data_IF_354652456547
#
_entry.id   IF_354652456547
#
_cell.length_a   1.000
_cell.length_b   1.000
_cell.length_c   1.000
_cell.angle_alpha   90.00
_cell.angle_beta   90.00
_cell.angle_gamma   90.00
#
_symmetry.space_group_name_H-M   'P 1'
#
loop_
_entity.id
_entity.type
_entity.pdbx_description
1 polymer ?
#
# COMPACT_ATOMS: atom_id res chain seq x y z
N UNK A 1 -25.97 -2.31 5.35
CA UNK A 1 -25.76 -1.00 5.21
C UNK A 1 -24.35 -1.01 4.94
N UNK A 2 -23.48 0.28 4.74
CA UNK A 2 -22.29 -0.13 4.14
C UNK A 2 -21.31 0.41 5.27
N UNK A 3 -20.17 -0.42 5.78
CA UNK A 3 -19.26 -0.27 7.01
C UNK A 3 -18.06 0.40 6.55
N UNK A 4 -17.30 1.44 6.90
CA UNK A 4 -16.31 1.99 6.67
C UNK A 4 -15.47 2.16 7.99
N UNK A 5 -13.84 1.77 7.91
CA UNK A 5 -13.46 2.27 9.03
C UNK A 5 -12.03 3.25 8.62
N UNK A 6 -12.21 4.46 9.51
CA UNK A 6 -11.76 5.71 8.92
C UNK A 6 -9.96 5.40 9.91
N UNK A 7 -9.24 5.65 9.22
CA UNK A 7 -7.54 5.51 9.66
C UNK A 7 -6.98 6.60 9.74
N UNK A 8 -6.24 7.48 10.72
CA UNK A 8 -5.83 8.56 10.79
C UNK A 8 -5.10 8.94 11.51
N UNK A 9 -3.24 9.07 11.24
CA UNK A 9 -2.45 9.20 12.01
C UNK A 9 -1.75 10.79 11.79
N UNK A 10 -1.21 11.05 12.86
CA UNK A 10 -0.03 11.80 12.78
C UNK A 10 0.99 11.69 12.77
N UNK A 11 2.12 11.57 12.41
CA UNK A 11 3.70 10.81 12.09
C UNK A 11 4.44 12.20 12.24
N UNK A 12 5.44 12.18 13.24
CA UNK A 12 6.57 13.30 12.84
C UNK A 12 7.62 12.56 11.84
N UNK A 13 8.43 12.84 11.23
CA UNK A 13 9.15 12.27 10.61
C UNK A 13 10.58 13.14 10.84
N UNK A 14 11.80 13.16 11.10
CA UNK A 14 12.89 13.67 10.94
C UNK A 14 13.13 14.01 9.66
N UNK A 15 14.34 14.94 9.47
CA UNK A 15 14.90 15.65 8.02
C UNK A 15 15.09 14.38 7.38
N UNK A 16 14.24 13.83 6.26
CA UNK A 16 14.36 13.07 5.28
C UNK A 16 14.07 12.76 3.83
N UNK A 17 14.28 12.07 2.92
CA UNK A 17 13.70 12.40 1.77
C UNK A 17 13.32 10.88 1.24
N UNK A 18 12.42 10.20 1.99
CA UNK A 18 11.49 9.15 2.06
C UNK A 18 10.70 8.99 0.41
N UNK A 19 10.26 10.01 0.43
CA UNK A 19 9.23 9.94 -0.74
C UNK A 19 9.84 11.03 -1.99
N UNK A 20 10.32 11.11 -3.11
CA UNK A 20 11.30 11.79 -4.25
C UNK A 20 10.27 11.90 -5.55
N UNK A 21 10.65 13.64 -6.27
CA UNK A 21 10.44 13.72 -7.40
C UNK A 21 11.01 13.09 -8.41
N UNK A 22 10.85 13.08 -9.59
CA UNK A 22 12.40 12.55 -10.55
C UNK A 22 13.46 13.29 -10.47
N UNK A 23 13.30 14.88 -10.43
CA UNK A 23 14.25 15.79 -9.69
C UNK A 23 15.00 15.43 -8.28
N UNK A 24 14.39 14.44 -7.97
CA UNK A 24 15.29 14.00 -6.79
C UNK A 24 14.37 14.65 -5.20
N UNK A 25 14.06 15.69 -5.31
CA UNK A 25 13.37 16.67 -4.30
C UNK A 25 12.80 15.72 -3.53
N UNK A 26 12.40 15.68 -2.28
CA UNK A 26 10.99 15.63 -1.68
C UNK A 26 9.95 15.92 -2.45
N UNK A 27 8.75 15.34 -2.54
CA UNK A 27 7.47 15.70 -2.84
C UNK A 27 6.73 16.91 -2.02
N UNK A 28 6.71 17.47 -2.90
CA UNK A 28 5.37 19.13 -1.84
C UNK A 28 3.85 19.17 -2.59
N UNK A 29 3.09 19.51 -2.11
CA UNK A 29 1.99 20.16 -2.51
C UNK A 29 1.52 21.00 -2.15
N UNK A 30 0.32 22.00 -2.45
CA UNK A 30 -0.29 23.31 -1.95
C UNK A 30 -1.32 23.27 -1.46
N UNK A 31 -1.80 23.13 0.13
CA UNK A 31 -2.45 23.11 0.90
C UNK A 31 -2.88 24.36 1.82
N UNK A 32 -4.66 24.79 1.77
CA UNK A 32 -4.45 26.35 2.18
C UNK A 32 -3.42 27.24 1.81
N UNK A 33 -3.16 27.66 0.72
CA UNK A 33 -1.82 28.07 0.20
C UNK A 33 -0.80 28.30 0.41
N UNK A 34 -0.44 27.01 1.76
CA UNK A 34 1.09 26.82 1.84
C UNK A 34 1.58 25.56 1.15
N UNK A 35 2.73 25.88 1.41
CA UNK A 35 3.50 24.68 0.38
C UNK A 35 3.77 23.36 1.70
N UNK A 36 3.45 22.21 1.52
CA UNK A 36 3.69 20.89 2.39
C UNK A 36 4.30 20.03 1.63
N UNK A 37 5.60 19.62 2.72
CA UNK A 37 5.34 18.49 2.14
C UNK A 37 4.63 17.17 2.07
N UNK A 38 4.89 15.99 1.19
CA UNK A 38 4.04 15.29 0.72
C UNK A 38 4.59 13.71 0.71
N UNK A 39 3.99 12.65 1.23
CA UNK A 39 3.95 11.46 0.95
C UNK A 39 2.82 10.98 0.04
N UNK A 40 3.46 10.23 -1.30
CA UNK A 40 2.25 9.55 -2.43
C UNK A 40 1.97 8.69 -1.82
N UNK A 41 0.34 8.67 -1.66
CA UNK A 41 -0.51 7.23 -1.52
C UNK A 41 -0.16 6.40 -2.04
N UNK A 42 1.19 5.86 -3.54
CA UNK A 42 1.60 4.66 -3.80
C UNK A 42 2.51 4.70 -3.10
N UNK A 43 3.15 5.14 -2.74
CA UNK A 43 4.20 5.05 -1.49
C UNK A 43 4.35 4.37 -0.50
N UNK A 44 3.07 4.95 -0.30
CA UNK A 44 2.25 4.48 1.47
C UNK A 44 1.64 2.90 1.07
N UNK A 45 1.04 2.94 -0.07
CA UNK A 45 0.49 1.84 -0.28
C UNK A 45 2.03 0.31 -0.56
N UNK A 46 2.35 1.04 -1.54
CA UNK A 46 3.92 0.27 -2.06
C UNK A 46 4.56 -0.64 -0.57
N UNK A 47 4.57 0.45 0.40
CA UNK A 47 4.84 0.17 1.96
C UNK A 47 4.23 -0.98 2.97
N UNK A 48 2.92 -0.41 2.16
CA UNK A 48 2.25 -1.13 3.16
C UNK A 48 2.20 -3.07 2.89
N UNK A 49 2.36 -3.27 1.48
CA UNK A 49 2.58 -4.43 0.58
C UNK A 49 3.43 -5.03 0.85
N UNK A 50 4.88 -4.46 0.95
CA UNK A 50 5.65 -5.05 1.12
C UNK A 50 5.81 -5.60 2.85
N UNK A 51 5.50 -5.29 3.55
CA UNK A 51 5.48 -5.03 5.10
C UNK A 51 4.41 -6.54 5.11
N UNK A 52 3.16 -6.49 4.64
CA UNK A 52 2.09 -7.88 4.30
C UNK A 52 2.74 -9.37 4.38
N UNK A 53 4.02 -9.25 3.82
CA UNK A 53 4.47 -10.22 3.83
C UNK A 53 5.28 -11.12 5.04
N UNK A 54 5.18 -10.10 5.93
CA UNK A 54 5.51 -10.66 7.32
C UNK A 54 4.73 -10.73 8.40
N UNK A 55 3.14 -10.89 8.10
CA UNK A 55 1.95 -10.84 8.53
C UNK A 55 1.58 -11.90 8.02
N UNK A 56 0.92 -12.09 6.53
CA UNK A 56 0.46 -12.59 6.06
C UNK A 56 1.35 -13.95 4.95
N UNK A 57 0.61 -15.35 5.12
CA UNK A 57 0.59 -16.44 4.10
C UNK A 57 1.60 -15.42 2.52
N UNK A 58 2.40 -16.22 2.12
CA UNK A 58 2.55 -15.94 0.53
C UNK A 58 1.46 -16.08 -0.50
N UNK A 59 0.81 -17.28 0.18
CA UNK A 59 -0.61 -17.73 -0.80
C UNK A 59 -1.47 -16.77 -0.74
N UNK A 60 -1.72 -15.85 0.25
CA UNK A 60 -2.63 -15.26 0.50
C UNK A 60 -2.26 -13.30 -0.78
N UNK A 61 -1.04 -13.91 -0.83
CA UNK A 61 -0.52 -12.33 -1.53
C UNK A 61 -0.92 -12.40 -3.11
N UNK A 62 -0.41 -10.91 -3.93
CA UNK A 62 -0.79 -10.34 -4.71
C UNK A 62 0.60 -10.62 -5.54
N UNK A 63 0.80 -10.86 -6.74
CA UNK A 63 2.43 -10.36 -7.39
C UNK A 63 1.47 -10.06 -8.60
N UNK A 64 3.15 -8.96 -8.37
CA UNK A 64 2.59 -7.59 -9.92
C UNK A 64 3.87 -8.22 -10.98
N UNK A 65 3.60 -8.57 -11.81
CA UNK A 65 4.06 -9.22 -12.87
C UNK A 65 4.20 -8.76 -14.59
N UNK A 66 4.88 -8.48 -15.49
CA UNK A 66 4.78 -8.97 -16.79
C UNK A 66 4.62 -10.07 -17.52
N UNK A 67 5.34 -11.24 -16.57
CA UNK A 67 5.62 -12.38 -16.86
C UNK A 67 4.65 -13.35 -16.66
N UNK A 68 3.31 -13.13 -16.32
CA UNK A 68 2.50 -14.13 -15.68
C UNK A 68 2.09 -15.46 -16.39
N UNK A 69 2.41 -15.48 -17.66
CA UNK A 69 2.74 -16.79 -18.01
C UNK A 69 3.81 -17.97 -17.87
N UNK A 70 4.69 -16.89 -17.61
CA UNK A 70 6.05 -18.01 -17.13
C UNK A 70 5.88 -18.32 -15.50
N UNK A 71 5.46 -17.44 -14.51
CA UNK A 71 4.96 -17.75 -13.18
C UNK A 71 4.02 -18.97 -13.23
N UNK A 72 2.88 -18.70 -13.89
CA UNK A 72 1.72 -20.14 -14.17
C UNK A 72 2.86 -21.81 -14.80
N UNK A 73 3.87 -21.36 -16.06
CA UNK A 73 4.45 -22.51 -16.52
C UNK A 73 4.96 -23.35 -15.49
N UNK A 74 5.82 -22.04 -14.42
CA UNK A 74 6.78 -22.74 -13.26
C UNK A 74 6.05 -23.73 -12.61
N UNK A 75 4.66 -23.17 -12.21
CA UNK A 75 4.12 -24.10 -11.24
C UNK A 75 3.31 -25.10 -12.15
N UNK A 76 3.03 -25.34 -13.32
CA UNK A 76 2.33 -26.43 -14.25
C UNK A 76 3.50 -27.67 -14.12
N UNK A 77 5.00 -27.41 -14.15
CA UNK A 77 5.92 -27.97 -14.38
C UNK A 77 6.42 -28.76 -12.73
N UNK A 78 6.10 -28.06 -11.77
CA UNK A 78 6.17 -28.12 -10.22
C UNK A 78 4.91 -29.31 -10.65
N UNK A 79 4.06 -29.26 -10.74
CA UNK A 79 2.96 -29.92 -10.60
C UNK A 79 2.89 -30.96 -11.35
N UNK A 80 3.58 -31.20 -12.52
CA UNK A 80 3.63 -32.19 -13.53
C UNK A 80 5.00 -32.32 -14.31
N UNK A 81 6.07 -32.80 -13.55
CA UNK A 81 7.19 -32.70 -14.30
C UNK A 81 7.60 -33.30 -15.95
N UNK A 82 6.86 -34.08 -16.29
CA UNK A 82 6.99 -34.49 -17.64
C UNK A 82 6.20 -33.70 -18.69
N UNK A 83 5.74 -32.45 -18.27
CA UNK A 83 5.34 -31.51 -19.27
C UNK A 83 6.76 -30.64 -19.36
N UNK A 84 6.79 -30.32 -20.83
CA UNK A 84 7.73 -29.23 -21.16
C UNK A 84 8.11 -28.11 -20.86
N UNK A 85 8.76 -27.20 -20.56
CA UNK A 85 8.68 -25.80 -20.32
C UNK A 85 8.01 -24.83 -21.59
N UNK A 86 8.38 -25.18 -22.33
CA UNK A 86 7.56 -24.73 -24.05
C UNK A 86 6.05 -24.98 -23.75
N UNK A 87 5.71 -26.16 -23.61
CA UNK A 87 3.94 -26.36 -23.18
C UNK A 87 3.63 -26.13 -22.56
N UNK A 88 4.26 -25.73 -21.25
CA UNK A 88 3.18 -25.21 -20.11
C UNK A 88 3.61 -23.89 -19.81
N UNK A 89 4.76 -23.21 -21.07
CA UNK A 89 4.37 -21.54 -21.21
C UNK A 89 3.42 -21.42 -22.51
N UNK A 90 3.54 -22.27 -23.30
CA UNK A 90 2.12 -21.94 -24.68
C UNK A 90 0.74 -22.30 -23.86
N UNK A 91 0.60 -22.97 -23.05
CA UNK A 91 -0.87 -23.44 -22.51
C UNK A 91 -1.06 -22.30 -21.91
N UNK A 92 -0.56 -21.73 -20.68
CA UNK A 92 -0.39 -20.41 -19.76
C UNK A 92 -0.49 -19.34 -20.59
N UNK A 93 0.35 -19.03 -21.91
CA UNK A 93 -0.27 -17.52 -22.93
C UNK A 93 -1.66 -17.49 -23.23
N UNK A 94 -1.70 -19.08 -23.49
CA UNK A 94 -3.11 -19.43 -23.95
C UNK A 94 -4.32 -19.27 -23.36
N UNK A 95 -4.31 -19.38 -22.35
CA UNK A 95 -4.86 -19.59 -21.15
C UNK A 95 -5.31 -17.95 -20.70
N UNK A 96 -4.25 -16.97 -20.95
CA UNK A 96 -4.35 -15.59 -20.50
C UNK A 96 -4.76 -14.90 -21.69
N UNK A 97 -4.55 -15.32 -22.87
CA UNK A 97 -4.89 -15.19 -24.64
C UNK A 97 -6.54 -14.60 -24.23
N UNK A 98 -7.04 -16.22 -23.90
CA UNK A 98 -8.31 -16.56 -23.68
C UNK A 98 -8.99 -15.52 -22.97
N UNK A 99 -8.61 -15.46 -21.81
CA UNK A 99 -8.83 -14.08 -20.72
C UNK A 99 -9.04 -12.79 -21.02
N UNK A 100 -8.45 -12.30 -22.79
CA UNK A 100 -8.48 -11.06 -22.83
C UNK A 100 -7.24 -10.04 -22.58
N UNK A 101 -6.22 -11.28 -22.13
CA UNK A 101 -5.17 -10.41 -22.18
C UNK A 101 -4.33 -10.54 -23.27
N UNK A 102 -3.65 -9.37 -23.89
CA UNK A 102 -2.27 -9.04 -24.70
C UNK A 102 -1.41 -9.99 -24.32
N UNK A 103 -0.49 -10.73 -25.14
CA UNK A 103 0.72 -11.26 -24.34
C UNK A 103 1.29 -11.26 -25.69
N UNK A 104 2.60 -10.77 -25.79
CA UNK A 104 3.75 -10.54 -26.64
C UNK A 104 5.21 -10.65 -26.50
N UNK A 105 6.16 -11.59 -27.54
CA UNK A 105 7.13 -11.99 -26.99
C UNK A 105 7.91 -10.57 -26.77
N UNK A 106 8.96 -10.73 -25.64
CA UNK A 106 9.37 -9.27 -25.28
C UNK A 106 10.71 -9.18 -26.50
N UNK A 107 10.67 -8.16 -27.18
CA UNK A 107 11.40 -8.33 -28.14
C UNK A 107 13.08 -7.59 -27.23
N UNK A 108 13.64 -8.25 -27.27
CA UNK A 108 15.19 -8.37 -26.43
C UNK A 108 15.97 -7.78 -27.38
N UNK A 109 16.56 -6.91 -27.24
CA UNK A 109 17.83 -5.99 -27.92
C UNK A 109 18.89 -6.97 -28.17
N UNK A 110 19.08 -7.53 -29.78
CA UNK A 110 19.80 -8.30 -30.32
C UNK A 110 21.22 -8.68 -29.85
N UNK A 111 21.49 -8.52 -29.17
CA UNK A 111 23.06 -8.72 -28.61
C UNK A 111 23.01 -9.61 -27.70
N UNK A 112 22.19 -10.88 -27.04
CA UNK A 112 22.56 -12.02 -26.31
C UNK A 112 21.23 -13.06 -26.78
N UNK A 113 21.71 -13.39 -27.92
CA UNK A 113 20.81 -14.87 -28.43
C UNK A 113 22.29 -15.89 -28.10
N UNK A 114 22.89 -16.28 -27.37
CA UNK A 114 23.44 -18.06 -27.47
C UNK A 114 22.14 -19.03 -27.67
N UNK A 115 22.60 -19.55 -28.45
CA UNK A 115 21.78 -20.99 -28.69
C UNK A 115 21.36 -21.83 -27.29
N UNK A 116 21.66 -21.82 -26.32
CA UNK A 116 21.20 -22.37 -25.44
C UNK A 116 19.83 -21.47 -24.23
N UNK A 117 19.72 -20.58 -25.00
CA UNK A 117 18.44 -19.73 -24.04
C UNK A 117 17.22 -19.81 -23.68
N UNK A 118 17.24 -20.42 -23.08
CA UNK A 118 15.59 -21.01 -22.51
C UNK A 118 14.10 -20.40 -23.10
N UNK A 119 13.55 -21.34 -23.42
CA UNK A 119 12.31 -20.09 -24.63
C UNK A 119 12.01 -18.84 -23.45
N UNK A 120 11.93 -17.74 -24.28
CA UNK A 120 11.62 -16.60 -24.48
C UNK A 120 9.97 -16.48 -23.83
N UNK A 121 9.22 -16.96 -22.59
CA UNK A 121 8.21 -16.58 -22.55
C UNK A 121 7.16 -15.37 -23.09
N UNK A 122 6.21 -15.30 -23.28
CA UNK A 122 5.20 -14.47 -23.87
C UNK A 122 5.19 -13.69 -22.41
N UNK A 123 4.74 -11.97 -22.28
CA UNK A 123 4.56 -11.35 -21.33
C UNK A 123 3.32 -10.21 -21.62
N UNK A 124 2.68 -9.58 -20.81
CA UNK A 124 1.98 -8.26 -21.08
C UNK A 124 2.57 -7.06 -21.26
N UNK A 125 2.23 -6.48 -21.88
CA UNK A 125 2.68 -4.90 -22.30
C UNK A 125 2.85 -3.87 -20.63
N UNK A 126 1.76 -4.27 -19.85
CA UNK A 126 1.91 -3.78 -18.73
C UNK A 126 2.04 -5.32 -17.52
N UNK A 127 2.08 -4.38 -15.76
CA UNK A 127 1.92 -5.06 -14.87
C UNK A 127 0.47 -5.19 -14.69
N UNK A 128 -0.02 -6.91 -14.34
CA UNK A 128 -0.59 -7.42 -14.00
C UNK A 128 -0.59 -7.81 -12.73
N UNK A 129 -1.59 -7.90 -11.77
CA UNK A 129 -1.64 -7.83 -10.52
C UNK A 129 -2.30 -8.67 -10.05
N UNK A 130 -1.98 -10.22 -9.65
CA UNK A 130 -2.65 -11.21 -9.66
C UNK A 130 -2.51 -12.22 -8.66
N UNK A 131 -3.04 -13.08 -7.75
CA UNK A 131 -3.12 -13.74 -6.30
C UNK A 131 -2.30 -14.90 -6.68
N UNK A 132 -1.37 -15.28 -5.87
CA UNK A 132 -0.44 -16.65 -6.37
C UNK A 132 -1.65 -17.56 -6.21
N UNK A 133 -2.59 -17.91 -5.02
CA UNK A 133 -2.93 -18.85 -5.09
C UNK A 133 -4.09 -18.96 -6.79
N UNK A 134 -4.42 -17.95 -7.22
CA UNK A 134 -4.60 -18.00 -8.19
C UNK A 134 -4.35 -17.95 -9.62
N UNK A 135 -2.78 -17.65 -9.62
CA UNK A 135 -1.85 -18.64 -10.23
C UNK A 135 -1.46 -20.46 -10.32
N UNK A 136 -1.62 -20.43 -8.76
CA UNK A 136 -1.78 -22.00 -8.61
C UNK A 136 -3.40 -22.70 -9.13
N UNK A 137 -4.49 -22.10 -8.92
CA UNK A 137 -5.90 -22.74 -9.22
C UNK A 137 -5.50 -22.48 -10.97
N UNK A 138 -4.83 -22.23 -11.23
CA UNK A 138 -5.12 -21.65 -13.14
C UNK A 138 -3.70 -23.00 -13.60
N UNK A 139 -2.72 -23.12 -13.37
CA UNK A 139 -1.72 -23.99 -13.43
C UNK A 139 -2.33 -25.51 -12.82
N UNK A 140 -3.12 -25.51 -11.43
CA UNK A 140 -3.75 -27.20 -11.68
C UNK A 140 -5.07 -27.20 -12.51
N UNK A 141 -5.52 -26.44 -13.34
CA UNK A 141 -6.66 -26.34 -14.04
C UNK A 141 -6.21 -26.88 -15.56
N UNK A 142 -4.59 -26.16 -15.71
CA UNK A 142 -4.11 -26.69 -17.17
C UNK A 142 -3.98 -28.23 -16.75
N UNK A 143 -3.15 -28.79 -16.00
CA UNK A 143 -2.59 -29.97 -15.82
C UNK A 143 -3.86 -30.89 -16.13
N UNK A 144 -4.75 -30.46 -15.24
CA UNK A 144 -6.10 -31.73 -15.12
C UNK A 144 -6.97 -31.70 -16.86
N UNK A 145 -6.81 -30.53 -17.48
CA UNK A 145 -7.03 -30.26 -18.96
C UNK A 145 -5.94 -31.27 -19.56
N UNK A 146 -4.52 -31.18 -19.53
CA UNK A 146 -3.28 -31.50 -20.23
C UNK A 146 -3.02 -30.59 -21.42
N UNK A 147 -3.39 -29.56 -21.76
CA UNK A 147 -3.21 -28.55 -22.11
C UNK A 147 -4.41 -28.32 -23.30
N UNK A 148 -5.65 -29.07 -23.37
CA UNK A 148 -6.52 -28.82 -23.60
C UNK A 148 -7.52 -26.88 -23.38
N UNK A 149 -7.56 -26.51 -24.96
CA UNK A 149 -8.50 -25.11 -25.09
C UNK A 149 -9.31 -24.76 -23.84
N UNK A 150 -8.97 -23.85 -23.28
CA UNK A 150 -9.57 -23.10 -21.78
C UNK A 150 -10.70 -22.19 -22.69
N UNK A 151 -11.84 -22.19 -22.32
CA UNK A 151 -13.68 -21.35 -22.95
C UNK A 151 -12.84 -19.93 -21.81
N UNK A 152 -13.22 -18.89 -22.41
CA UNK A 152 -13.00 -17.17 -21.66
C UNK A 152 -13.33 -17.36 -20.44
N UNK A 153 -14.65 -18.10 -20.22
CA UNK A 153 -16.01 -18.08 -18.93
C UNK A 153 -14.81 -18.69 -17.79
N UNK A 154 -14.46 -20.15 -18.53
CA UNK A 154 -13.25 -20.97 -16.94
C UNK A 154 -12.35 -20.05 -16.80
N UNK A 155 -11.12 -19.31 -17.68
CA UNK A 155 -10.29 -19.04 -17.37
C UNK A 155 -10.65 -17.34 -16.38
N UNK A 156 -12.01 -16.76 -16.83
CA UNK A 156 -12.08 -15.32 -15.97
C UNK A 156 -12.83 -16.11 -14.64
N UNK A 157 -13.73 -17.73 -14.15
CA UNK A 157 -13.65 -17.96 -12.76
C UNK A 157 -12.58 -17.98 -12.53
N UNK A 158 -11.72 -18.94 -12.58
CA UNK A 158 -10.55 -19.25 -11.91
C UNK A 158 -9.73 -17.99 -11.42
N UNK A 159 -9.67 -16.81 -11.90
CA UNK A 159 -8.89 -15.54 -12.02
C UNK A 159 -9.67 -14.54 -11.32
N UNK A 160 -10.92 -14.39 -11.36
CA UNK A 160 -11.82 -13.61 -10.61
C UNK A 160 -12.55 -13.73 -9.84
N UNK A 161 -11.90 -14.72 -9.47
CA UNK A 161 -12.91 -15.13 -7.68
C UNK A 161 -11.77 -15.26 -6.70
N UNK A 162 -11.81 -15.30 -5.29
CA UNK A 162 -11.16 -15.30 -4.00
C UNK A 162 -9.67 -14.23 -3.93
N UNK A 163 -10.13 -13.12 -4.36
CA UNK A 163 -8.77 -12.42 -5.06
C UNK A 163 -8.17 -12.20 -3.24
N UNK A 164 -6.17 -12.53 -3.81
CA UNK A 164 -5.68 -12.07 -3.17
C UNK A 164 -5.66 -11.05 -2.08
N UNK A 165 -4.99 -10.89 -0.95
CA UNK A 165 -5.53 -9.62 -0.19
C UNK A 165 -5.17 -8.13 -0.28
N UNK A 166 -3.45 -8.38 -0.52
CA UNK A 166 -3.17 -7.04 -1.16
C UNK A 166 -4.02 -6.31 -2.92
N UNK A 167 -4.39 -7.29 -3.63
CA UNK A 167 -5.42 -7.21 -3.95
C UNK A 167 -7.08 -6.37 -3.99
N UNK A 168 -7.55 -7.49 -2.64
CA UNK A 168 -8.76 -7.05 -2.50
C UNK A 168 -8.31 -5.44 -2.07
N UNK A 169 -7.75 -5.44 -1.04
CA UNK A 169 -7.32 -3.96 -0.61
C UNK A 169 -7.30 -2.81 -1.52
N UNK A 170 -5.93 -2.99 -2.83
CA UNK A 170 -5.87 -2.07 -3.31
C UNK A 170 -6.29 -2.06 -4.61
N UNK A 171 -7.27 -2.98 -5.09
CA UNK A 171 -7.45 -2.94 -6.46
C UNK A 171 -6.70 -3.95 -7.74
N UNK A 172 -7.02 -3.70 -8.82
CA UNK A 172 -6.70 -4.36 -9.99
C UNK A 172 -7.37 -3.27 -11.37
N UNK A 173 -6.61 -2.99 -11.81
CA UNK A 173 -7.02 -2.57 -13.36
C UNK A 173 -6.64 -2.91 -14.19
N UNK A 174 -7.44 -3.51 -15.34
CA UNK A 174 -6.45 -4.22 -16.39
C UNK A 174 -7.39 -3.47 -17.76
N UNK A 175 -6.48 -2.83 -18.86
CA UNK A 175 -6.72 -1.43 -19.55
C UNK A 175 -7.20 -2.68 -21.10
N UNK A 176 -6.93 -4.13 -21.39
CA UNK A 176 -7.36 -4.79 -22.72
C UNK A 176 -8.76 -5.38 -21.53
N UNK A 177 -9.12 -5.69 -20.95
CA UNK A 177 -10.77 -6.51 -20.23
C UNK A 177 -10.97 -6.02 -18.89
N UNK A 178 -12.18 -4.99 -18.82
CA UNK A 178 -12.71 -4.93 -18.22
C UNK A 178 -13.24 -5.65 -17.06
N UNK A 179 -13.38 -6.82 -17.33
CA UNK A 179 -14.44 -8.10 -16.12
C UNK A 179 -13.31 -8.92 -15.77
N UNK A 180 -11.97 -8.14 -15.55
CA UNK A 180 -10.68 -8.95 -14.65
C UNK A 180 -10.43 -7.39 -14.11
N UNK A 181 -11.02 -6.42 -13.54
CA UNK A 181 -11.10 -5.38 -12.64
C UNK A 181 -11.27 -5.54 -11.48
N UNK A 182 -10.68 -5.28 -10.43
CA UNK A 182 -11.29 -5.56 -8.97
C UNK A 182 -11.51 -4.25 -8.46
N UNK A 183 -12.54 -3.77 -7.99
CA UNK A 183 -12.44 -2.78 -7.21
C UNK A 183 -11.82 -2.76 -5.92
N UNK A 184 -10.89 -1.65 -5.53
CA UNK A 184 -10.02 -1.49 -4.19
C UNK A 184 -11.11 -1.09 -2.83
N UNK A 185 -10.94 -2.31 -2.06
CA UNK A 185 -11.53 -1.58 -0.67
C UNK A 185 -11.09 -0.58 0.30
N UNK A 186 -9.77 -0.31 -0.25
CA UNK A 186 -9.29 0.71 0.27
C UNK A 186 -9.13 2.09 -0.50
N UNK A 187 -9.43 3.59 -0.02
CA UNK A 187 -9.46 4.46 -0.39
C UNK A 187 -8.00 5.44 0.63
N UNK A 188 -6.96 5.50 -0.54
CA UNK A 188 -5.77 6.29 0.60
C UNK A 188 -5.22 7.58 -0.09
N UNK A 189 -5.42 8.72 0.94
CA UNK A 189 -5.38 9.76 0.95
C UNK A 189 -3.48 9.92 0.59
N UNK A 190 -2.55 11.27 0.09
CA UNK A 190 -1.96 11.21 -0.04
C UNK A 190 -1.20 11.68 1.27
N UNK A 191 -0.08 11.90 2.20
CA UNK A 191 0.22 12.28 3.38
C UNK A 191 0.89 13.51 3.00
N UNK A 192 0.05 14.48 4.12
CA UNK A 192 0.74 15.95 3.55
C UNK A 192 1.18 16.37 5.28
N UNK A 193 2.13 17.14 5.21
CA UNK A 193 2.67 17.94 6.32
C UNK A 193 1.58 19.15 6.73
N UNK A 194 1.42 19.17 8.06
CA UNK A 194 0.59 19.54 8.89
C UNK A 194 1.03 21.08 9.00
N UNK A 195 2.33 21.66 8.90
CA UNK A 195 3.17 22.82 9.05
C UNK A 195 3.16 23.43 7.38
N UNK A 196 3.57 24.62 7.20
CA UNK A 196 3.97 24.70 5.97
C UNK A 196 5.86 24.52 5.94
N UNK A 197 6.15 24.54 4.93
CA UNK A 197 7.46 22.94 4.80
C UNK A 197 8.34 23.53 3.62
N UNK A 198 9.67 24.08 3.50
CA UNK A 198 10.44 23.93 2.09
C UNK A 198 11.32 22.90 2.36
N UNK A 199 12.08 22.90 1.24
CA UNK A 199 13.24 22.13 1.48
C UNK A 199 14.48 22.67 1.90
N UNK A 200 15.31 21.78 2.81
CA UNK A 200 16.62 22.16 3.15
C UNK A 200 17.54 21.27 2.24
N UNK A 201 18.83 21.87 2.06
CA UNK A 201 19.68 21.17 1.32
C UNK A 201 21.27 20.47 2.08
N UNK A 202 21.19 19.39 1.95
CA UNK A 202 22.51 18.76 2.36
C UNK A 202 23.86 18.56 1.27
N UNK A 203 24.57 19.34 1.39
CA UNK A 203 25.70 19.10 0.64
C UNK A 203 26.56 18.25 0.84
N UNK A 204 27.13 17.35 0.47
CA UNK A 204 28.02 16.01 0.76
C UNK A 204 28.90 16.04 -0.56
N UNK A 205 30.08 15.17 -0.02
CA UNK A 205 31.51 14.96 -0.37
C UNK A 205 31.73 13.24 -0.64
N UNK A 206 32.52 13.41 -1.97
CA UNK A 206 32.88 11.68 -1.48
C UNK A 206 34.06 11.76 -1.55
N UNK A 207 35.28 11.07 -0.86
CA UNK A 207 36.54 11.18 -1.05
C UNK A 207 37.13 10.12 -1.95
N UNK A 208 38.65 10.64 -2.37
CA UNK A 208 38.96 9.08 -3.55
C UNK A 208 39.98 8.86 -2.17
N UNK A 209 40.16 7.62 -1.68
CA UNK A 209 40.90 7.02 -0.86
C UNK A 209 42.32 6.38 -1.48
N UNK A 210 42.14 6.89 -2.71
CA UNK A 210 43.90 6.66 -3.31
C UNK A 210 44.29 7.70 -3.30
N UNK A 211 43.90 8.70 -4.07
CA UNK A 211 44.13 10.34 -3.94
C UNK A 211 44.88 10.78 -2.68
N UNK A 212 43.53 10.80 -1.46
CA UNK A 212 43.72 11.34 -0.75
C UNK A 212 45.16 10.58 -0.03
N UNK A 213 45.43 8.95 -0.43
CA UNK A 213 47.19 8.62 -0.01
C UNK A 213 48.19 9.64 -0.88
N UNK A 214 47.95 9.65 -1.70
CA UNK A 214 48.79 10.25 -3.08
C UNK A 214 49.11 12.14 -2.26
N UNK A 215 48.74 12.25 -1.36
CA UNK A 215 48.59 14.27 -0.72
C UNK A 215 48.08 14.85 -2.23
N UNK A 216 47.22 14.46 -2.19
CA UNK A 216 46.79 14.88 -3.56
C UNK A 216 45.09 15.75 -3.07
N UNK A 217 45.00 16.73 -2.75
CA UNK A 217 43.55 17.21 -2.15
C UNK A 217 42.76 17.70 -3.20
N UNK A 218 41.30 16.89 -2.66
CA UNK A 218 40.38 17.11 -3.65
C UNK A 218 38.83 16.21 -2.97
N UNK A 219 37.77 16.90 -3.33
CA UNK A 219 36.78 16.10 -3.63
C UNK A 219 36.14 14.96 -4.84
N UNK A 220 36.27 13.49 -5.13
CA UNK A 220 36.55 13.08 -5.98
C UNK A 220 34.62 12.73 -6.67
N UNK A 221 33.64 13.18 -5.52
CA UNK A 221 32.62 13.63 -6.02
C UNK A 221 31.56 14.05 -5.16
N UNK A 222 31.42 15.68 -5.85
CA UNK A 222 30.32 16.50 -4.90
C UNK A 222 28.91 16.11 -5.19
N UNK A 223 28.30 16.56 -4.62
CA UNK A 223 26.40 16.45 -4.71
C UNK A 223 25.50 17.13 -3.19
N UNK A 224 24.49 17.22 -3.96
CA UNK A 224 23.77 18.24 -3.05
C UNK A 224 21.77 17.00 -2.95
N UNK A 225 21.64 16.67 -1.89
CA UNK A 225 20.51 16.20 -1.64
C UNK A 225 19.94 17.19 -0.90
N UNK A 226 18.01 17.17 -1.76
CA UNK A 226 16.74 18.26 -0.79
C UNK A 226 16.84 16.84 0.42
N UNK A 227 16.26 17.63 1.58
CA UNK A 227 15.48 16.52 2.31
C UNK A 227 14.51 17.82 3.06
N UNK A 228 13.24 17.48 3.91
CA UNK A 228 12.59 18.22 4.45
C UNK A 228 11.73 17.48 5.73
N UNK A 229 11.43 18.06 7.31
CA UNK A 229 11.21 17.18 8.08
C UNK A 229 9.37 17.96 8.23
N UNK A 230 8.52 16.82 8.69
CA UNK A 230 7.30 17.33 9.08
C UNK A 230 6.40 16.36 9.65
N UNK A 231 5.61 17.03 10.37
CA UNK A 231 4.40 16.09 11.24
C UNK A 231 3.54 15.65 9.92
N UNK A 232 3.06 14.57 9.49
CA UNK A 232 2.16 14.22 8.78
C UNK A 232 1.04 13.92 8.67
N UNK A 233 -0.01 14.72 8.12
CA UNK A 233 -1.69 13.52 8.42
C UNK A 233 -1.87 12.68 7.30
N UNK A 234 -1.45 11.42 7.95
CA UNK A 234 -2.04 10.34 7.14
C UNK A 234 -2.95 9.84 7.01
N UNK A 235 -4.07 9.61 6.04
CA UNK A 235 -5.47 9.09 6.09
C UNK A 235 -5.54 8.01 5.20
N UNK A 236 -6.47 7.19 6.08
CA UNK A 236 -7.11 5.98 4.74
C UNK A 236 -8.13 5.37 5.51
N UNK A 237 -9.60 5.11 3.94
CA UNK A 237 -10.48 4.42 4.50
C UNK A 237 -10.34 3.03 4.10
N UNK A 238 -10.93 2.13 4.96
CA UNK A 238 -11.30 0.78 4.41
C UNK A 238 -13.05 0.19 4.36
N UNK A 239 -13.46 -0.11 3.41
CA UNK A 239 -14.60 -0.18 2.88
C UNK A 239 -14.92 -2.06 3.33
N UNK A 240 -15.58 -2.27 4.59
CA UNK A 240 -15.37 -3.61 4.96
C UNK A 240 -16.58 -4.95 4.11
N UNK A 241 -17.55 -3.89 3.48
CA UNK A 241 -18.12 -4.59 2.89
C UNK A 241 -17.51 -4.99 1.05
N UNK A 242 -17.35 -3.96 0.59
CA UNK A 242 -15.57 -4.33 -0.29
C UNK A 242 -15.14 -5.37 -0.20
N UNK A 243 -14.16 -5.37 1.10
CA UNK A 243 -13.45 -6.29 1.43
C UNK A 243 -13.71 -7.76 1.24
N UNK A 244 -14.83 -7.64 2.21
CA UNK A 244 -15.77 -9.35 2.10
C UNK A 244 -16.21 -9.19 0.23
N UNK A 245 -16.10 -9.00 -0.06
CA UNK A 245 -16.75 -9.28 -1.34
C UNK A 245 -15.66 -9.80 -2.29
N UNK A 246 -14.52 -9.11 -1.97
CA UNK A 246 -13.25 -9.45 -3.25
C UNK A 246 -12.63 -10.49 -2.53
N UNK A 247 -13.11 -10.77 -1.12
CA UNK A 247 -12.06 -12.08 -0.34
C UNK A 247 -12.80 -13.24 -0.76
N UNK A 248 -14.58 -13.28 -0.58
CA UNK A 248 -15.20 -14.55 -0.45
C UNK A 248 -15.32 -15.11 0.70
N UNK A 249 -14.58 -14.71 1.66
CA UNK A 249 -14.46 -15.51 2.94
C UNK A 249 -14.11 -14.45 4.16
N UNK A 250 -14.80 -14.44 5.15
CA UNK A 250 -15.18 -13.78 6.79
C UNK A 250 -13.60 -13.98 7.58
N UNK A 251 -13.20 -15.17 7.49
CA UNK A 251 -12.31 -14.93 8.20
C UNK A 251 -11.19 -14.46 7.77
N UNK A 252 -10.72 -14.88 6.09
CA UNK A 252 -9.96 -13.77 5.61
C UNK A 252 -10.12 -12.16 5.59
N UNK A 253 -10.90 -12.12 5.66
CA UNK A 253 -11.36 -10.62 6.32
C UNK A 253 -10.70 -10.02 6.97
N UNK A 254 -11.21 -10.51 9.12
CA UNK A 254 -10.65 -10.39 9.77
C UNK A 254 -9.07 -10.08 9.55
N UNK A 255 -8.44 -11.34 8.95
CA UNK A 255 -6.90 -11.38 9.02
C UNK A 255 -6.34 -9.93 7.84
N UNK A 256 -6.99 -9.54 6.93
CA UNK A 256 -7.09 -8.94 6.39
C UNK A 256 -7.24 -7.16 6.46
N UNK A 257 -7.94 -7.49 7.64
CA UNK A 257 -8.51 -6.11 8.24
C UNK A 257 -7.13 -5.66 9.54
N UNK A 258 -6.59 -6.76 10.31
CA UNK A 258 -5.84 -6.54 11.58
C UNK A 258 -4.20 -6.52 10.23
N UNK A 259 -4.18 -6.96 9.39
CA UNK A 259 -2.86 -6.73 8.81
C UNK A 259 -2.81 -5.55 8.12
N UNK A 260 -3.82 -4.92 7.68
CA UNK A 260 -3.90 -3.44 6.94
C UNK A 260 -3.70 -2.54 8.41
N UNK A 261 -4.44 -2.58 9.25
CA UNK A 261 -4.37 -1.76 10.34
C UNK A 261 -3.23 -1.96 11.27
N UNK A 262 -2.24 -2.84 11.34
CA UNK A 262 -1.35 -2.85 11.79
C UNK A 262 0.07 -2.25 10.81
N UNK A 263 -0.09 -2.48 9.37
CA UNK A 263 0.61 -1.85 8.33
C UNK A 263 0.60 -0.22 7.79
N UNK A 264 -0.63 0.08 8.09
CA UNK A 264 -1.13 1.19 8.32
C UNK A 264 -0.44 2.16 9.37
N UNK A 265 -0.42 1.84 10.21
CA UNK A 265 0.43 2.35 11.41
C UNK A 265 1.99 2.16 11.30
N UNK A 266 2.76 1.25 11.18
CA UNK A 266 4.09 0.27 11.69
C UNK A 266 4.88 1.44 9.96
N UNK A 267 3.85 0.89 8.69
CA UNK A 267 5.00 0.87 7.40
C UNK A 267 5.09 2.15 6.96
N UNK A 268 6.44 2.71 6.17
CA UNK A 268 6.66 3.36 6.08
C UNK A 268 7.72 3.19 4.71
N UNK A 269 7.41 4.26 3.72
CA UNK A 269 8.06 4.01 2.63
C UNK A 269 9.96 4.02 2.80
N UNK A 270 10.64 3.31 1.68
CA UNK A 270 11.85 3.14 1.96
C UNK A 270 12.91 4.18 1.59
N UNK A 271 12.36 5.05 1.06
CA UNK A 271 13.36 6.20 -0.21
C UNK A 271 14.80 6.72 0.92
N UNK A 272 15.93 6.61 -0.01
CA UNK A 272 16.97 6.94 1.52
C UNK A 272 17.02 6.90 2.64
N UNK A 273 16.19 5.71 2.92
CA UNK A 273 16.44 5.01 4.44
C UNK A 273 17.28 5.13 5.08
N UNK A 274 18.39 4.25 4.10
CA UNK A 274 19.80 4.16 4.59
C UNK A 274 21.01 5.12 4.77
N UNK A 275 20.34 6.53 4.31
CA UNK A 275 21.38 7.59 4.30
C UNK A 275 20.94 8.60 5.76
N UNK A 276 19.00 8.78 5.71
CA UNK A 276 18.38 9.63 6.72
C UNK A 276 18.20 8.91 8.19
N UNK A 277 17.73 7.39 8.25
CA UNK A 277 17.41 6.90 8.91
C UNK A 277 16.23 7.32 10.09
N UNK A 278 14.98 7.43 9.08
CA UNK A 278 13.98 7.85 9.04
C UNK A 278 12.69 7.33 9.81
N UNK A 279 12.83 6.06 10.39
CA UNK A 279 12.41 5.41 11.14
C UNK A 279 11.73 5.53 12.46
N UNK A 280 10.24 6.09 12.12
CA UNK A 280 9.37 6.61 13.17
C UNK A 280 8.31 6.02 13.54
N UNK A 281 7.32 6.02 14.36
CA UNK A 281 6.35 5.71 14.86
C UNK A 281 5.09 6.86 14.60
N UNK A 282 3.59 7.12 14.60
CA UNK A 282 2.89 7.84 14.91
C UNK A 282 2.60 8.62 16.59
N UNK A 283 2.50 9.93 16.20
CA UNK A 283 2.63 10.04 17.54
C UNK A 283 1.07 10.59 17.71
N UNK A 284 -0.11 10.26 17.19
CA UNK A 284 -1.32 10.07 17.26
C UNK A 284 -1.89 9.13 16.31
N UNK A 285 -2.05 8.05 16.47
CA UNK A 285 -3.48 7.33 15.65
C UNK A 285 -4.89 7.07 16.50
N UNK A 286 -5.86 7.63 15.05
CA UNK A 286 -7.22 7.55 15.38
C UNK A 286 -7.99 6.99 14.70
N UNK A 287 -8.81 5.75 14.90
CA UNK A 287 -10.07 5.03 13.92
C UNK A 287 -11.33 5.39 14.32
N UNK A 288 -11.87 4.80 13.50
CA UNK A 288 -13.51 5.54 13.60
C UNK A 288 -14.00 4.67 12.61
N UNK A 289 -15.03 3.72 13.30
CA UNK A 289 -16.21 3.15 12.17
C UNK A 289 -17.38 3.96 11.82
N UNK A 290 -17.60 4.13 10.14
CA UNK A 290 -18.89 4.78 10.34
C UNK A 290 -19.53 4.26 9.05
N UNK A 291 -20.62 5.28 8.85
CA UNK A 291 -21.34 4.63 7.41
C UNK A 291 -21.14 5.31 6.28
N UNK A 292 -20.11 6.20 5.92
CA UNK A 292 -19.67 6.88 5.25
C UNK A 292 -18.26 7.68 5.78
N UNK A 293 -17.32 7.58 4.75
CA UNK A 293 -15.62 7.74 5.16
C UNK A 293 -15.44 9.02 5.30
N UNK A 294 -14.88 9.83 6.31
CA UNK A 294 -14.65 11.25 6.85
C UNK A 294 -13.18 11.45 6.69
N UNK A 295 -12.83 11.96 6.47
CA UNK A 295 -11.08 12.72 6.56
C UNK A 295 -11.30 13.55 7.21
N UNK A 296 -10.41 13.89 8.20
CA UNK A 296 -9.99 15.39 9.05
C UNK A 296 -8.87 16.10 8.35
N UNK A 297 -8.48 16.00 7.36
CA UNK A 297 -7.86 16.85 6.58
C UNK A 297 -8.26 18.60 6.50
N UNK A 298 -9.18 18.56 6.69
CA UNK A 298 -9.65 20.50 7.10
C UNK A 298 -9.23 20.29 7.99
N UNK A 299 -8.98 19.90 9.36
CA UNK A 299 -8.17 20.52 10.34
C UNK A 299 -7.03 21.30 10.12
N UNK A 300 -6.38 20.52 9.11
CA UNK A 300 -4.69 21.36 8.83
C UNK A 300 -4.89 22.53 7.36
N UNK A 301 -5.99 22.84 7.08
CA UNK A 301 -6.63 23.45 5.71
C UNK A 301 -5.68 24.88 6.48
N UNK A 302 -5.91 25.76 7.58
CA UNK A 302 -5.04 26.57 8.11
C UNK A 302 -4.11 25.96 8.40
N UNK A 303 -2.45 26.27 7.96
CA UNK A 303 -1.39 25.74 8.56
C UNK A 303 -1.19 25.94 10.04
N UNK A 304 -0.46 24.70 10.57
CA UNK A 304 -0.21 24.55 12.21
C UNK A 304 1.10 25.65 12.30
N UNK A 305 1.42 26.71 12.76
CA UNK A 305 2.34 27.45 12.87
C UNK A 305 3.18 26.82 13.85
N UNK A 306 4.17 26.83 13.88
CA UNK A 306 5.30 26.09 14.93
C UNK A 306 4.86 26.96 16.30
N UNK A 307 5.39 26.16 17.32
CA UNK A 307 5.82 27.21 19.00
C UNK A 307 7.01 26.24 19.34
N UNK A 308 7.56 27.43 19.73
CA UNK A 308 9.28 27.23 20.62
C UNK A 308 8.27 25.97 21.86
N UNK A 309 7.67 25.88 22.55
CA UNK A 309 7.00 25.77 23.79
C UNK A 309 6.15 24.51 23.68
N UNK A 310 6.03 23.95 22.41
CA UNK A 310 5.03 22.95 22.36
C UNK A 310 5.00 22.33 21.33
N UNK A 311 4.98 20.77 20.81
CA UNK A 311 5.38 20.29 19.97
C UNK A 311 4.07 19.74 18.43
N UNK A 312 4.50 20.37 17.67
CA UNK A 312 3.40 20.42 16.29
C UNK A 312 2.48 19.27 16.40
N UNK A 313 2.89 18.02 16.88
CA UNK A 313 1.82 16.84 16.78
C UNK A 313 1.48 17.10 17.81
N UNK A 314 1.48 17.54 18.83
CA UNK A 314 0.44 17.76 20.04
C UNK A 314 -0.77 18.58 19.63
N UNK A 315 0.15 20.03 18.93
CA UNK A 315 -1.09 20.50 18.14
C UNK A 315 -2.04 20.05 17.15
N UNK A 316 -0.95 19.65 16.17
CA UNK A 316 -1.74 19.05 14.98
C UNK A 316 -2.86 17.98 16.00
N UNK A 317 -3.17 16.88 17.17
CA UNK A 317 -3.79 16.33 17.23
C UNK A 317 -5.12 17.11 18.07
N UNK A 318 -4.86 17.99 18.73
CA UNK A 318 -5.83 19.29 18.87
C UNK A 318 -6.82 19.40 18.04
N UNK A 319 -5.92 20.15 16.61
CA UNK A 319 -6.85 20.73 15.32
C UNK A 319 -7.73 18.98 15.02
N UNK A 320 -7.24 18.03 14.60
CA UNK A 320 -7.95 17.13 14.32
C UNK A 320 -8.97 16.30 15.48
N UNK A 321 -8.70 16.20 16.64
CA UNK A 321 -10.10 16.45 17.61
C UNK A 321 -10.86 17.02 17.58
N UNK A 322 -10.74 18.05 17.19
CA UNK A 322 -12.17 19.61 17.20
C UNK A 322 -12.65 19.25 15.93
N UNK A 323 -11.85 18.90 14.90
CA UNK A 323 -12.07 18.65 13.49
C UNK A 323 -13.33 17.48 13.50
N UNK A 324 -13.00 16.67 14.60
CA UNK A 324 -13.56 15.10 14.89
C UNK A 324 -15.23 15.37 15.35
N UNK A 325 -14.94 16.91 16.55
CA UNK A 325 -16.13 16.88 17.09
C UNK A 325 -17.07 17.70 16.03
N UNK A 326 -16.09 18.59 15.38
CA UNK A 326 -16.91 19.80 14.55
C UNK A 326 -17.87 18.55 13.55
N UNK A 327 -17.12 17.60 12.68
CA UNK A 327 -17.62 16.45 11.88
C UNK A 327 -19.12 16.41 12.64
N UNK A 328 -19.01 15.62 14.12
CA UNK A 328 -19.88 15.23 14.26
C UNK A 328 -21.06 15.75 14.80
N UNK A 329 -20.85 16.98 15.46
CA UNK A 329 -21.56 18.30 15.83
C UNK A 329 -22.59 18.72 14.87
N UNK A 330 -22.12 19.01 13.68
CA UNK A 330 -22.43 19.87 12.43
C UNK A 330 -23.60 18.95 11.29
N UNK A 331 -22.68 18.41 11.54
CA UNK A 331 -23.41 16.78 10.41
C UNK A 331 -24.02 16.00 10.67
N UNK A 332 -23.79 15.27 12.05
CA UNK A 332 -24.39 14.50 12.60
C UNK A 332 -23.46 12.92 12.61
N UNK A 333 -22.38 13.18 11.91
CA UNK A 333 -21.90 11.72 11.56
C UNK A 333 -21.12 11.38 12.55
N UNK A 334 -21.49 10.87 13.16
CA UNK A 334 -21.22 10.23 14.74
C UNK A 334 -20.57 8.68 14.45
N UNK A 335 -19.51 8.45 15.16
CA UNK A 335 -18.81 6.86 14.30
C UNK A 335 -19.76 6.29 15.77
N UNK A 336 -19.58 4.83 15.35
CA UNK A 336 -20.06 3.95 15.82
C UNK A 336 -19.41 3.40 16.83
N UNK A 337 -18.29 3.18 16.89
CA UNK A 337 -17.12 3.16 17.68
C UNK A 337 -15.94 4.35 17.07
N UNK A 338 -14.97 4.29 18.04
CA UNK A 338 -13.81 5.08 17.69
C UNK A 338 -13.22 5.17 19.02
N UNK A 339 -11.06 5.05 18.36
CA UNK A 339 -10.10 5.06 19.93
C UNK A 339 -9.32 6.04 19.15
N UNK A 340 -7.81 6.07 20.10
CA UNK A 340 -7.49 6.34 20.03
C UNK A 340 -5.92 6.13 20.49
N UNK A 341 -4.54 6.45 20.09
CA UNK A 341 -3.35 6.10 20.55
C UNK A 341 -2.60 7.53 20.58
N UNK A 342 -2.15 8.07 21.61
CA UNK A 342 -1.42 9.31 21.26
C UNK A 342 -0.62 9.14 23.40
N UNK A 343 0.73 9.67 23.32
CA UNK A 343 1.45 9.94 24.85
C UNK A 343 0.79 10.48 25.52
N UNK A 344 0.95 10.33 26.60
CA UNK A 344 -0.23 10.45 27.94
C UNK A 344 0.29 12.27 27.54
N UNK A 345 1.52 12.90 27.56
CA UNK A 345 1.47 14.38 27.14
C UNK A 345 0.34 15.03 26.05
N UNK A 346 0.44 14.48 25.19
CA UNK A 346 -0.90 14.59 24.10
C UNK A 346 -2.29 14.30 24.39
N UNK A 347 -2.23 13.59 25.39
CA UNK A 347 -3.58 12.61 25.91
C UNK A 347 -5.13 13.83 26.09
N UNK A 348 -4.88 14.52 27.21
CA UNK A 348 -5.70 15.72 27.76
C UNK A 348 -6.78 16.46 26.97
N UNK A 349 -6.22 16.26 25.65
CA UNK A 349 -7.22 17.04 24.86
C UNK A 349 -7.87 16.27 23.59
N UNK A 350 -8.03 14.74 24.03
CA UNK A 350 -8.14 14.14 22.20
C UNK A 350 -9.19 13.07 22.66
N UNK A 351 -9.97 13.49 23.53
CA UNK A 351 -10.96 12.52 24.26
C UNK A 351 -12.08 12.95 22.81
N UNK A 352 -12.52 13.69 22.15
CA UNK A 352 -13.12 13.77 20.84
C UNK A 352 -12.59 12.95 19.82
N UNK A 353 -11.79 12.58 20.41
CA UNK A 353 -10.84 10.87 18.71
C UNK A 353 -11.87 9.99 19.03
N UNK A 354 -12.18 9.58 20.68
CA UNK A 354 -12.74 8.60 20.71
C UNK A 354 -11.90 7.68 22.36
N UNK A 355 -12.14 6.75 22.55
CA UNK A 355 -11.46 6.00 23.59
C UNK A 355 -10.19 6.33 23.68
N UNK A 356 -9.12 5.90 24.69
CA UNK A 356 -8.03 6.13 24.97
C UNK A 356 -7.05 4.59 24.81
N UNK A 357 -6.38 3.92 23.86
CA UNK A 357 -6.55 2.80 23.97
C UNK A 357 -4.58 2.73 23.41
N UNK A 358 -4.08 1.32 23.40
CA UNK A 358 -2.52 1.03 22.96
C UNK A 358 -2.74 0.13 21.75
N UNK A 359 -1.50 0.32 21.38
CA UNK A 359 -1.50 -0.72 19.58
C UNK A 359 -2.11 -2.19 19.75
N UNK A 360 -1.74 -3.48 20.61
CA UNK A 360 -2.31 -4.34 20.74
C UNK A 360 -3.72 -4.19 21.00
N UNK A 361 -4.11 -3.28 21.93
CA UNK A 361 -5.98 -2.96 22.19
C UNK A 361 -6.49 -3.00 21.08
N UNK A 362 -5.81 -1.89 20.30
CA UNK A 362 -6.51 -1.26 18.89
C UNK A 362 -6.63 -2.41 17.96
N UNK A 363 -6.06 -2.93 17.93
CA UNK A 363 -6.01 -4.00 16.59
C UNK A 363 -6.89 -4.58 16.90
N UNK A 364 -7.27 -5.34 18.55
CA UNK A 364 -8.28 -6.17 19.30
C UNK A 364 -9.70 -5.83 18.81
N UNK A 365 -9.62 -4.51 19.24
CA UNK A 365 -11.01 -3.74 19.59
C UNK A 365 -11.78 -3.73 17.83
N UNK A 366 -10.46 -3.41 16.82
CA UNK A 366 -10.88 -3.23 15.55
C UNK A 366 -11.49 -4.85 14.88
N UNK A 367 -11.07 -5.57 15.16
CA UNK A 367 -11.22 -7.19 14.86
C UNK A 367 -12.05 -7.50 15.73
N UNK A 368 -12.36 -6.99 16.53
CA UNK A 368 -13.99 -8.16 17.39
C UNK A 368 -14.81 -6.94 16.95
N UNK A 369 -14.80 -5.91 16.03
CA UNK A 369 -15.76 -4.74 15.45
C UNK A 369 -16.18 -5.26 14.31
N UNK A 370 -15.59 -5.60 13.57
CA UNK A 370 -15.31 -5.91 12.40
C UNK A 370 -16.26 -7.41 12.21
N UNK A 371 -16.04 -8.53 13.15
CA UNK A 371 -16.38 -9.58 13.33
C UNK A 371 -17.68 -9.30 13.99
N UNK A 372 -18.43 -8.58 14.97
CA UNK A 372 -19.67 -7.93 15.45
C UNK A 372 -20.33 -7.71 13.43
N UNK A 373 -19.86 -7.00 13.45
CA UNK A 373 -20.35 -6.33 11.81
C UNK A 373 -20.62 -7.25 10.74
N UNK A 374 -19.85 -8.22 10.81
CA UNK A 374 -20.39 -9.13 9.79
C UNK A 374 -21.67 -10.11 9.84
N UNK A 375 -21.14 -10.56 11.78
CA UNK A 375 -22.35 -12.07 12.28
C UNK A 375 -23.77 -11.03 12.32
N UNK A 376 -23.80 -9.89 12.52
CA UNK A 376 -25.58 -8.98 12.40
C UNK A 376 -26.04 -9.46 11.17
N UNK A 377 -24.92 -9.52 10.23
CA UNK A 377 -25.33 -9.44 8.74
C UNK A 377 -25.62 -10.71 8.32
N UNK A 378 -25.26 -11.89 8.93
CA UNK A 378 -25.49 -13.08 8.89
C UNK A 378 -26.81 -13.58 9.52
N UNK A 379 -27.20 -13.06 10.35
CA UNK A 379 -28.57 -13.20 10.71
C UNK A 379 -29.66 -11.94 9.97
N UNK A 380 -29.95 -11.41 9.34
CA UNK A 380 -30.50 -11.00 8.64
C UNK A 380 -30.55 -11.46 7.07
#
# INVERSE_FOLDING_TARGET
>A
MTTFIDFHALQTLPPSNINRGEDGAPKSAVFGGKRRQRISSQALKSAQRRDFKDLLDDSQLGIRTKQIAAEVADRVIKLNPDVSLEDAQKWAANAFKKAGLKLTVPKTSAKIQDQDSAPTAEQTGYLVFIGNHQLDRLAEAIVKKQGEAFSKKEVVEIIDTEHAVDVSLFGRMLADDASLNVDAAVQTAHAIGVTEAQPDFDFFTAVDDVSEREEETGAGMMGTIEMMSSTFYRYSTLNIDQLVHNLGDVEATLRAVEAYARTFIQSLPTGYQNSFAAHTLPDVVSVAVRKRPVSYVNAFELAIKPDGDESTATKAGRAMAKEAQQVSDLYGYVPSHSWYIAPDATNESLNDLGESTNFEALIADISQTVAEVLNDRAGE
#
